data_IF_988254788316
#
_entry.id   IF_988254788316
#
_cell.length_a   1.000
_cell.length_b   1.000
_cell.length_c   1.000
_cell.angle_alpha   90.00
_cell.angle_beta   90.00
_cell.angle_gamma   90.00
#
_symmetry.space_group_name_H-M   'P 1'
#
loop_
_entity.id
_entity.type
_entity.pdbx_description
1 polymer ?
#
# COMPACT_ATOMS: atom_id res chain seq x y z
N UNK A 1 0.03 10.97 7.39
CA UNK A 1 -1.83 10.07 7.30
C UNK A 1 -2.91 10.62 7.30
N UNK A 2 -2.83 12.02 7.96
CA UNK A 2 -4.12 12.45 7.46
C UNK A 2 -4.70 12.79 6.14
N UNK A 3 -4.22 12.88 5.32
CA UNK A 3 -4.53 13.88 4.04
C UNK A 3 -5.31 12.48 3.18
N UNK A 4 -4.76 11.23 3.74
CA UNK A 4 -4.60 9.50 2.99
C UNK A 4 -6.09 9.30 4.02
N UNK A 5 -6.77 10.00 4.99
CA UNK A 5 -7.77 9.23 6.10
C UNK A 5 -7.20 8.23 6.28
N UNK A 6 -6.04 8.39 6.85
CA UNK A 6 -5.21 6.90 7.73
C UNK A 6 -5.14 7.17 9.58
N UNK A 7 -4.70 6.11 9.60
CA UNK A 7 -4.52 6.36 11.21
C UNK A 7 -2.70 5.52 11.36
N UNK A 8 -2.18 5.95 12.21
CA UNK A 8 -0.71 5.41 12.46
C UNK A 8 -0.40 4.19 12.30
N UNK A 9 -0.98 3.37 13.27
CA UNK A 9 -1.43 2.20 13.70
C UNK A 9 -1.38 1.50 12.02
N UNK A 10 -2.56 2.14 10.97
CA UNK A 10 -2.97 1.68 10.24
C UNK A 10 -1.69 1.54 8.87
N UNK A 11 -0.39 1.86 9.28
CA UNK A 11 1.03 1.80 8.56
C UNK A 11 1.97 1.15 9.15
N UNK A 12 2.58 0.37 8.43
CA UNK A 12 3.41 0.26 8.47
C UNK A 12 4.91 1.11 8.29
N UNK A 13 4.96 2.03 9.73
CA UNK A 13 6.16 2.80 9.45
C UNK A 13 7.66 2.37 9.27
N UNK A 14 7.42 0.84 10.12
CA UNK A 14 9.04 0.48 9.58
C UNK A 14 9.15 0.11 7.94
N UNK A 15 8.73 -0.37 7.07
CA UNK A 15 8.01 -0.32 6.05
C UNK A 15 9.02 1.44 5.57
N UNK A 16 8.13 2.11 5.89
CA UNK A 16 8.26 3.23 5.63
C UNK A 16 7.49 3.99 4.26
N UNK A 17 7.63 4.79 3.64
CA UNK A 17 7.09 6.02 2.92
C UNK A 17 8.32 5.18 1.22
N UNK A 18 8.21 4.46 0.74
CA UNK A 18 9.25 3.96 -0.51
C UNK A 18 8.58 4.93 -1.80
N UNK A 19 9.67 5.92 -2.58
CA UNK A 19 9.90 6.31 -3.60
C UNK A 19 10.02 5.62 -4.42
N UNK A 20 9.40 5.08 -5.32
CA UNK A 20 9.01 4.17 -6.77
C UNK A 20 9.20 4.78 -8.05
N UNK A 21 8.56 6.02 -8.31
CA UNK A 21 9.23 7.10 -9.26
C UNK A 21 9.02 8.52 -8.59
N UNK A 22 10.15 9.64 -8.26
CA UNK A 22 10.24 10.77 -7.90
C UNK A 22 9.34 11.37 -8.54
N UNK A 23 9.97 11.55 -10.09
CA UNK A 23 10.13 12.34 -11.48
C UNK A 23 8.58 11.93 -11.82
N UNK A 24 7.96 11.31 -11.43
CA UNK A 24 6.62 11.49 -11.54
C UNK A 24 5.71 10.94 -10.38
N UNK A 25 6.25 11.55 -9.07
CA UNK A 25 5.44 11.92 -7.74
C UNK A 25 5.02 10.81 -7.49
N UNK A 26 5.68 9.38 -7.68
CA UNK A 26 5.08 8.05 -7.56
C UNK A 26 5.72 7.70 -6.15
N UNK A 27 4.84 7.02 -4.98
CA UNK A 27 5.43 6.71 -3.78
C UNK A 27 4.53 5.67 -3.32
N UNK A 28 5.27 4.45 -2.55
CA UNK A 28 4.44 3.30 -1.92
C UNK A 28 4.44 3.43 -0.84
N UNK A 29 2.86 3.20 0.01
CA UNK A 29 3.13 2.84 1.34
C UNK A 29 2.21 1.48 1.93
N UNK A 30 3.09 0.88 2.59
CA UNK A 30 2.22 -0.33 2.99
C UNK A 30 1.46 0.11 4.48
N UNK A 31 0.49 -0.17 4.34
CA UNK A 31 -1.14 -0.37 5.40
C UNK A 31 -1.70 -1.47 5.40
N UNK A 32 -2.43 -1.28 6.43
CA UNK A 32 -3.26 -2.70 6.72
C UNK A 32 -3.93 -2.83 5.77
N UNK A 33 -4.55 -4.20 5.46
CA UNK A 33 -5.89 -4.60 4.44
C UNK A 33 -7.03 -3.75 4.17
N UNK A 34 -7.60 -3.47 5.69
CA UNK A 34 -9.04 -2.81 5.88
C UNK A 34 -8.78 -1.51 5.22
N UNK A 35 -7.25 -0.47 5.95
CA UNK A 35 -7.06 0.63 5.29
C UNK A 35 -6.76 0.73 3.64
N UNK A 36 -6.28 -0.43 3.47
CA UNK A 36 -6.38 -0.16 2.06
C UNK A 36 -7.47 -0.17 1.16
N UNK A 37 -8.37 -1.28 1.66
CA UNK A 37 -10.19 -1.38 0.81
C UNK A 37 -10.83 0.16 1.17
N UNK A 38 -10.06 0.60 2.23
CA UNK A 38 -10.89 2.17 2.76
C UNK A 38 -10.36 3.18 1.74
N UNK A 39 -8.85 3.19 1.50
CA UNK A 39 -8.62 4.29 0.30
C UNK A 39 -8.89 3.62 -0.99
N UNK A 40 -8.82 2.35 -1.40
CA UNK A 40 -9.87 1.75 -2.69
C UNK A 40 -10.71 2.66 -3.41
N UNK A 41 -11.78 2.60 -2.21
CA UNK A 41 -12.88 2.94 -2.45
C UNK A 41 -13.52 4.56 -2.20
N UNK A 42 -12.76 5.54 -1.68
CA UNK A 42 -12.62 6.27 -1.84
C UNK A 42 -11.91 7.08 -3.19
N UNK A 43 -11.83 6.76 -4.40
CA UNK A 43 -12.11 7.28 -5.62
C UNK A 43 -10.37 8.37 -5.52
N UNK A 44 -10.09 8.61 -4.54
CA UNK A 44 -8.66 8.89 -4.55
C UNK A 44 -7.83 7.93 -5.07
N UNK A 45 -8.36 6.92 -5.99
CA UNK A 45 -7.24 6.14 -6.82
C UNK A 45 -7.68 6.50 -8.19
N UNK A 46 -6.88 7.70 -8.95
CA UNK A 46 -7.45 7.98 -10.32
C UNK A 46 -7.00 7.07 -11.09
N UNK A 47 -7.92 6.92 -11.74
CA UNK A 47 -7.36 6.05 -13.38
C UNK A 47 -7.10 4.59 -13.56
N UNK A 48 -5.96 3.95 -12.64
CA UNK A 48 -5.34 2.87 -13.17
C UNK A 48 -5.18 2.06 -12.50
N UNK A 49 -6.00 2.31 -11.02
CA UNK A 49 -5.95 0.56 -10.17
C UNK A 49 -5.51 1.13 -8.85
N UNK A 50 -6.66 0.80 -7.85
CA UNK A 50 -6.70 0.81 -6.43
C UNK A 50 -5.63 0.28 -6.00
N UNK A 51 -5.76 0.41 -4.19
CA UNK A 51 -4.36 -0.58 -3.95
C UNK A 51 -4.10 -1.74 -4.22
N UNK A 52 -2.80 -2.10 -3.99
CA UNK A 52 -2.22 -3.45 -4.74
C UNK A 52 -2.33 -3.92 -3.34
N UNK A 53 -2.25 -5.56 -3.44
CA UNK A 53 -1.65 -6.48 -2.09
C UNK A 53 -0.21 -6.88 -2.42
N UNK A 54 0.59 -6.79 -0.94
CA UNK A 54 1.81 -7.57 -0.89
C UNK A 54 1.54 -8.89 -0.28
N UNK A 55 1.11 -9.53 -0.99
CA UNK A 55 0.87 -11.10 -0.68
C UNK A 55 2.13 -11.74 -0.36
N UNK A 56 2.49 -12.75 1.15
CA UNK A 56 3.35 -12.93 1.61
C UNK A 56 4.38 -14.16 0.21
N UNK A 57 5.14 -14.24 -0.16
CA UNK A 57 6.05 -14.53 -0.89
C UNK A 57 6.59 -15.59 -0.75
N UNK A 58 5.69 -17.06 -1.00
CA UNK A 58 5.67 -18.45 -0.50
C UNK A 58 7.53 -18.88 -1.14
N UNK A 59 8.09 -19.50 -0.34
CA UNK A 59 9.66 -20.36 -0.90
C UNK A 59 9.29 -20.94 -1.98
N UNK A 60 10.62 -20.71 -2.93
CA UNK A 60 10.13 -21.39 -3.83
C UNK A 60 10.94 -23.01 -3.82
N UNK A 61 10.34 -23.99 -4.30
CA UNK A 61 9.92 -25.50 -3.92
C UNK A 61 9.27 -26.47 -3.45
N UNK A 62 9.25 -27.74 -3.64
CA UNK A 62 8.11 -28.58 -3.46
C UNK A 62 8.06 -28.61 -1.76
N UNK A 63 6.94 -28.73 -0.80
CA UNK A 63 6.84 -28.43 0.25
C UNK A 63 7.62 -29.54 1.45
N UNK A 64 7.98 -28.79 2.74
CA UNK A 64 9.07 -29.79 3.30
C UNK A 64 7.82 -30.49 3.86
#
# INVERSE_FOLDING_TARGET
>A
MRRLGLAEDEVDTAYGLVPVDPGRNLYVLRVTEEAGRRVGDSGAGTADGGPYSDPPIEPYGPPR
#
